data_IF_138684415449
#
_entry.id   IF_138684415449
#
_cell.length_a   1.000
_cell.length_b   1.000
_cell.length_c   1.000
_cell.angle_alpha   90.00
_cell.angle_beta   90.00
_cell.angle_gamma   90.00
#
_symmetry.space_group_name_H-M   'P 1'
#
loop_
_entity.id
_entity.type
_entity.pdbx_description
1 polymer ?
#
# COMPACT_ATOMS: atom_id res chain seq x y z
N UNK A 1 8.05 13.48 6.24
CA UNK A 1 8.57 12.28 4.97
C UNK A 1 6.60 12.42 5.10
N UNK A 2 6.21 12.37 3.98
CA UNK A 2 4.48 12.02 3.94
C UNK A 2 4.47 10.96 3.66
N UNK A 3 3.59 9.81 4.18
CA UNK A 3 3.36 8.92 3.85
C UNK A 3 2.04 8.57 3.05
N UNK A 4 2.16 7.86 2.18
CA UNK A 4 0.98 7.36 1.85
C UNK A 4 0.12 6.31 2.34
N UNK A 5 -0.78 6.78 2.64
CA UNK A 5 -2.13 5.82 3.56
C UNK A 5 -2.84 5.38 2.72
N UNK A 6 -3.04 3.93 3.02
CA UNK A 6 -4.47 3.38 2.09
C UNK A 6 -5.41 3.78 2.90
N UNK A 7 -6.25 4.71 2.27
CA UNK A 7 -7.60 5.67 2.35
C UNK A 7 -8.37 4.64 3.26
N UNK A 8 -8.83 4.87 4.52
CA UNK A 8 -9.53 4.26 5.51
C UNK A 8 -9.17 3.20 6.77
N UNK A 9 -7.85 3.04 6.44
CA UNK A 9 -7.32 2.46 7.57
C UNK A 9 -5.96 3.14 7.84
N UNK A 10 -6.03 3.75 9.11
CA UNK A 10 -5.10 4.79 9.82
C UNK A 10 -4.20 3.97 10.38
N UNK A 11 -4.48 2.76 10.24
CA UNK A 11 -3.09 1.68 11.39
C UNK A 11 -2.31 0.76 9.91
N UNK A 12 -2.37 1.48 8.35
CA UNK A 12 -1.81 0.94 7.30
C UNK A 12 -1.19 1.46 6.79
N UNK A 13 0.00 1.58 6.64
CA UNK A 13 1.40 2.42 6.31
C UNK A 13 1.60 1.75 4.49
N UNK A 14 1.54 2.19 3.51
CA UNK A 14 2.02 2.02 2.05
C UNK A 14 3.88 2.25 2.15
N UNK A 15 4.48 1.32 1.76
CA UNK A 15 5.86 1.81 2.08
C UNK A 15 6.37 2.15 0.57
N UNK A 16 5.71 1.36 -0.02
CA UNK A 16 6.03 1.33 -1.77
C UNK A 16 5.37 0.19 -2.44
N UNK A 17 5.34 0.68 -3.66
CA UNK A 17 4.39 -0.05 -4.69
C UNK A 17 5.69 -0.62 -5.58
N UNK A 18 5.13 -1.74 -5.77
CA UNK A 18 6.24 -2.77 -7.16
C UNK A 18 5.43 -2.55 -8.07
N UNK A 19 6.13 -2.07 -9.50
CA UNK A 19 5.78 -2.12 -10.59
C UNK A 19 6.30 -2.49 -11.60
N UNK A 20 6.14 -3.81 -11.95
CA UNK A 20 6.76 -4.91 -12.88
C UNK A 20 8.11 -5.65 -12.06
N UNK A 21 9.28 -4.72 -12.24
CA UNK A 21 10.91 -5.17 -12.00
C UNK A 21 10.93 -3.94 -11.02
N UNK A 22 10.37 -2.88 -10.63
CA UNK A 22 10.62 -1.82 -10.10
C UNK A 22 10.12 -1.70 -8.81
N UNK A 23 10.67 -1.09 -8.07
CA UNK A 23 10.04 -0.58 -6.54
C UNK A 23 10.05 1.15 -6.91
N UNK A 24 8.79 1.65 -6.40
CA UNK A 24 8.66 3.16 -5.88
C UNK A 24 8.53 3.10 -4.51
N UNK A 25 9.16 3.55 -3.62
CA UNK A 25 9.04 3.61 -2.28
C UNK A 25 8.16 5.27 -2.35
N UNK A 26 7.76 5.08 -0.71
CA UNK A 26 7.42 6.06 -0.31
C UNK A 26 5.97 7.05 -1.85
N UNK A 27 4.84 6.53 -2.77
CA UNK A 27 4.65 6.76 -3.38
C UNK A 27 3.66 7.44 -3.45
N UNK A 28 3.49 8.73 -3.98
CA UNK A 28 2.22 10.14 -3.76
C UNK A 28 0.79 9.24 -4.16
N UNK A 29 0.15 10.04 -3.27
CA UNK A 29 -1.43 9.96 -3.59
C UNK A 29 -1.97 9.72 -4.50
N UNK A 30 -1.23 10.60 -5.60
CA UNK A 30 -1.94 10.88 -6.72
C UNK A 30 -1.33 9.50 -8.04
N UNK A 31 -0.29 8.60 -7.23
CA UNK A 31 0.16 7.18 -8.19
C UNK A 31 -0.95 6.35 -8.16
N UNK A 32 -0.79 6.32 -9.88
CA UNK A 32 -1.80 5.36 -10.94
C UNK A 32 -1.52 3.83 -10.42
N UNK A 33 -2.25 3.40 -9.93
CA UNK A 33 -2.49 1.62 -9.99
C UNK A 33 -2.75 1.12 -10.54
N UNK A 34 -2.50 -0.19 -11.24
CA UNK A 34 -2.77 -1.06 -11.99
C UNK A 34 -2.63 -2.10 -11.26
N UNK A 35 -3.24 -3.39 -12.28
CA UNK A 35 -4.04 -4.57 -11.39
C UNK A 35 -2.63 -5.69 -11.10
N UNK A 36 -1.75 -5.52 -11.98
CA UNK A 36 -0.49 -6.05 -11.70
C UNK A 36 0.67 -5.71 -10.59
N UNK A 37 0.12 -4.33 -10.01
CA UNK A 37 0.86 -3.67 -9.24
C UNK A 37 0.64 -4.34 -7.94
N UNK A 38 2.30 -4.54 -7.14
CA UNK A 38 2.14 -4.90 -5.59
C UNK A 38 1.84 -4.07 -4.97
N UNK A 39 0.80 -4.13 -3.79
CA UNK A 39 1.78 -2.63 -2.48
C UNK A 39 2.60 -3.46 -1.92
N UNK A 40 3.55 -2.74 -1.08
CA UNK A 40 3.95 -3.60 -0.12
C UNK A 40 3.89 -2.54 1.66
N UNK A 41 2.92 -3.28 1.90
CA UNK A 41 2.19 -2.33 3.28
C UNK A 41 3.10 -2.58 4.55
N UNK A 42 2.92 -1.58 5.81
CA UNK A 42 2.98 -1.91 7.05
C UNK A 42 1.87 -2.23 7.96
N UNK A 43 1.99 -2.69 9.16
CA UNK A 43 0.60 -2.35 10.23
C UNK A 43 0.38 -3.49 10.97
N UNK A 44 -0.64 -3.57 11.75
CA UNK A 44 -0.83 -4.58 12.84
C UNK A 44 -1.57 -5.62 11.71
N UNK A 45 -1.40 -6.88 12.70
CA UNK A 45 -1.97 -7.93 11.89
C UNK A 45 -3.24 -8.06 11.72
N UNK A 46 -4.08 -7.40 12.70
CA UNK A 46 -5.63 -7.87 12.31
C UNK A 46 -5.99 -7.02 11.24
N UNK A 47 -5.28 -5.84 10.81
CA UNK A 47 -5.79 -4.84 10.00
C UNK A 47 -5.17 -5.20 8.55
N UNK A 48 -4.32 -5.78 8.74
CA UNK A 48 -3.48 -6.18 7.42
C UNK A 48 -4.49 -7.84 6.80
N UNK A 49 -5.01 -8.30 7.82
CA UNK A 49 -6.07 -9.88 7.48
C UNK A 49 -7.32 -9.03 6.66
N UNK A 50 -7.81 -7.86 7.94
CA UNK A 50 -9.24 -7.27 7.41
C UNK A 50 -8.86 -6.55 5.63
N UNK A 51 -7.89 -6.73 5.23
CA UNK A 51 -7.60 -5.73 3.84
C UNK A 51 -8.08 -7.04 3.27
N UNK A 52 -6.74 -8.14 3.28
CA UNK A 52 -6.75 -9.38 2.63
C UNK A 52 -8.13 -10.08 2.23
N UNK A 53 -9.16 -9.80 3.16
CA UNK A 53 -10.80 -10.35 3.25
C UNK A 53 -11.39 -9.57 2.45
N UNK A 54 -10.79 -8.66 2.45
CA UNK A 54 -11.91 -7.61 1.29
C UNK A 54 -11.48 -7.59 0.32
N UNK A 55 -10.37 -7.68 -0.58
CA UNK A 55 -9.48 -7.75 -1.84
C UNK A 55 -9.70 -8.94 -2.53
#
# INVERSE_FOLDING_TARGET
>A
MRKAVLYGQRDVVVLALRKGYKYLFNPSEEEVINSEDAFIIMGETECIRKIKDTL
#
